data_IF_535107757327
#
_entry.id   IF_535107757327
#
_cell.length_a   1.000
_cell.length_b   1.000
_cell.length_c   1.000
_cell.angle_alpha   90.00
_cell.angle_beta   90.00
_cell.angle_gamma   90.00
#
_symmetry.space_group_name_H-M   'P 1'
#
loop_
_entity.id
_entity.type
_entity.pdbx_description
1 polymer ?
#
# COMPACT_ATOMS: atom_id res chain seq x y z
N UNK A 1 -18.41 18.36 5.80
CA UNK A 1 -18.13 17.11 4.82
C UNK A 1 -17.45 16.05 5.36
N UNK A 2 -17.79 14.97 5.86
CA UNK A 2 -17.00 14.71 6.47
C UNK A 2 -15.65 13.80 5.59
N UNK A 3 -14.56 13.62 5.93
CA UNK A 3 -13.69 12.64 5.18
C UNK A 3 -14.64 11.25 4.91
N UNK A 4 -14.74 10.97 3.76
CA UNK A 4 -14.94 9.69 3.64
C UNK A 4 -14.08 8.09 3.51
N UNK A 5 -12.90 8.85 3.86
CA UNK A 5 -11.68 8.05 4.26
C UNK A 5 -11.67 6.87 5.14
N UNK A 6 -11.34 6.27 4.88
CA UNK A 6 -11.56 4.99 6.44
C UNK A 6 -10.27 5.42 7.35
N UNK A 7 -11.13 5.05 8.32
CA UNK A 7 -9.95 5.20 9.92
C UNK A 7 -8.85 4.43 10.08
N UNK A 8 -8.14 4.62 8.74
CA UNK A 8 -6.60 3.51 8.55
C UNK A 8 -5.93 3.08 7.62
N UNK A 9 -5.36 2.54 7.05
CA UNK A 9 -4.44 1.31 6.45
C UNK A 9 -6.06 0.92 5.50
N UNK A 10 -5.65 0.85 4.16
CA UNK A 10 -6.69 0.44 2.89
C UNK A 10 -6.39 -0.18 1.73
N UNK A 11 -7.20 -0.49 1.20
CA UNK A 11 -7.12 -0.89 0.04
C UNK A 11 -5.67 -2.18 0.07
N UNK A 12 -4.46 -1.89 -1.03
CA UNK A 12 -3.91 -3.11 -0.73
C UNK A 12 -2.67 -3.40 0.40
N UNK A 13 -2.39 -1.67 0.27
CA UNK A 13 -1.54 -1.41 1.53
C UNK A 13 -2.44 -1.86 3.40
N UNK A 14 -3.72 -1.91 3.30
CA UNK A 14 -3.87 -2.19 4.42
C UNK A 14 -4.16 -3.53 4.28
N UNK A 15 -4.57 -4.65 3.38
CA UNK A 15 -4.36 -6.16 3.49
C UNK A 15 -3.23 -6.48 3.24
N UNK A 16 -2.32 -5.52 2.77
CA UNK A 16 -0.75 -6.07 2.93
C UNK A 16 -0.40 -6.47 4.15
N UNK A 17 -1.02 -5.17 5.55
CA UNK A 17 -0.49 -4.91 6.80
C UNK A 17 -1.07 -6.12 7.56
N UNK A 18 -2.27 -6.70 7.26
CA UNK A 18 -3.22 -7.63 7.51
C UNK A 18 -2.36 -8.95 7.17
N UNK A 19 -2.00 -9.54 6.45
CA UNK A 19 -1.86 -10.57 5.79
C UNK A 19 -0.60 -10.65 6.25
N UNK A 20 0.12 -9.80 6.83
CA UNK A 20 1.82 -9.49 7.11
C UNK A 20 1.34 -9.91 8.64
N UNK A 21 0.88 -10.19 9.44
CA UNK A 21 0.29 -9.96 10.99
C UNK A 21 0.94 -11.42 11.21
N UNK A 22 0.92 -11.57 12.72
CA UNK A 22 1.53 -13.09 13.33
C UNK A 22 0.34 -14.15 12.85
N UNK A 23 -0.87 -13.75 12.60
CA UNK A 23 -2.09 -14.68 12.28
C UNK A 23 -1.94 -14.67 10.81
N UNK A 24 -1.25 -14.67 9.93
CA UNK A 24 -1.51 -13.79 8.63
C UNK A 24 -1.80 -15.70 8.38
N UNK A 25 -2.76 -15.61 6.78
CA UNK A 25 -2.60 -16.89 6.08
C UNK A 25 -1.39 -17.47 5.52
N UNK A 26 -0.87 -18.60 5.86
CA UNK A 26 -0.12 -19.68 5.45
C UNK A 26 0.46 -19.98 3.87
N UNK A 27 -0.93 -19.59 2.70
CA UNK A 27 -1.22 -20.00 1.35
C UNK A 27 -2.47 -19.04 0.89
N UNK A 28 -2.35 -19.29 -0.64
CA UNK A 28 -3.17 -18.67 -1.44
C UNK A 28 -4.91 -18.77 -0.98
N UNK A 29 -5.37 -19.98 -0.60
CA UNK A 29 -6.74 -20.20 -0.58
C UNK A 29 -7.06 -19.56 1.14
N UNK A 30 -5.95 -19.63 2.51
CA UNK A 30 -6.39 -19.26 3.52
C UNK A 30 -6.46 -17.85 2.94
N UNK A 31 -5.38 -16.86 2.49
CA UNK A 31 -5.29 -15.10 1.74
C UNK A 31 -6.95 -15.02 0.81
N UNK A 32 -7.36 -15.44 0.11
CA UNK A 32 -8.30 -15.88 -0.59
C UNK A 32 -9.83 -15.64 0.75
N UNK A 33 -9.62 -16.39 1.29
CA UNK A 33 -10.89 -16.74 2.40
C UNK A 33 -10.36 -15.85 3.57
N UNK A 34 -9.24 -15.11 3.65
CA UNK A 34 -9.22 -14.08 4.47
C UNK A 34 -9.79 -12.51 3.85
N UNK A 35 -9.13 -12.37 2.61
CA UNK A 35 -9.71 -11.04 2.13
C UNK A 35 -11.96 -11.17 1.97
N UNK A 36 -12.03 -12.39 2.06
CA UNK A 36 -13.80 -12.01 2.09
C UNK A 36 -14.20 -12.20 3.65
N UNK A 37 -13.60 -12.62 4.48
CA UNK A 37 -13.89 -12.56 6.05
C UNK A 37 -13.91 -11.31 5.83
N UNK A 38 -12.37 -10.16 5.75
CA UNK A 38 -12.15 -9.07 5.76
C UNK A 38 -13.49 -7.79 5.01
N UNK A 39 -13.74 -8.32 4.27
CA UNK A 39 -14.87 -7.98 3.31
C UNK A 39 -15.90 -7.98 4.06
N UNK A 40 -16.40 -8.63 4.41
CA UNK A 40 -17.95 -9.04 5.08
C UNK A 40 -17.86 -8.43 6.12
N UNK A 41 -16.54 -8.20 6.89
CA UNK A 41 -16.49 -6.94 8.44
C UNK A 41 -16.34 -5.42 8.14
N UNK A 42 -15.52 -5.34 6.93
CA UNK A 42 -15.20 -3.56 6.68
C UNK A 42 -16.17 -3.19 5.74
N UNK A 43 -17.17 -3.70 4.54
CA UNK A 43 -18.35 -3.22 3.85
C UNK A 43 -17.54 -2.90 2.51
N UNK A 44 -18.74 -2.26 1.88
CA UNK A 44 -18.63 -2.07 0.55
C UNK A 44 -17.13 -0.90 -0.13
N UNK A 45 -16.80 -0.45 0.99
CA UNK A 45 -15.96 1.01 0.56
C UNK A 45 -14.70 0.53 0.59
N UNK A 46 -14.44 -0.60 1.61
CA UNK A 46 -12.94 -1.52 1.42
C UNK A 46 -12.89 -2.03 0.29
N UNK A 47 -13.90 -2.85 -0.03
CA UNK A 47 -13.87 -3.73 -1.51
C UNK A 47 -13.76 -2.68 -2.55
N UNK A 48 -14.15 -1.41 -2.51
CA UNK A 48 -13.89 -0.40 -3.73
C UNK A 48 -12.66 -0.03 -3.63
N UNK A 49 -11.95 0.51 -2.88
CA UNK A 49 -10.56 0.75 -2.54
C UNK A 49 -9.90 -0.37 -2.80
N UNK A 50 -9.85 -1.61 -2.34
CA UNK A 50 -8.97 -2.76 -3.06
C UNK A 50 -9.03 -3.25 -4.06
N UNK A 51 -10.41 -3.28 -4.65
CA UNK A 51 -10.52 -3.48 -6.35
C UNK A 51 -9.98 -2.46 -7.05
N UNK A 52 -10.33 -1.07 -7.14
CA UNK A 52 -9.52 -0.16 -7.89
C UNK A 52 -7.88 -0.35 -7.68
N UNK A 53 -7.46 0.01 -6.37
CA UNK A 53 -5.50 -0.76 -6.37
C UNK A 53 -5.47 -1.57 -6.84
N UNK A 54 -6.25 -2.87 -6.81
CA UNK A 54 -5.90 -4.28 -7.78
C UNK A 54 -6.16 -4.30 -9.15
N UNK A 55 -6.76 -3.15 -9.50
CA UNK A 55 -7.32 -3.10 -11.35
C UNK A 55 -5.89 -2.54 -11.56
N UNK A 56 -5.61 -1.40 -10.96
CA UNK A 56 -4.01 -0.38 -11.04
C UNK A 56 -3.13 -1.23 -11.07
N UNK A 57 -2.64 -2.04 -10.40
CA UNK A 57 -1.66 -2.87 -10.39
C UNK A 57 -2.04 -3.97 -11.60
N UNK A 58 -2.89 -4.33 -11.79
CA UNK A 58 -3.31 -5.79 -12.98
C UNK A 58 -3.07 -5.25 -13.88
N UNK A 59 -3.72 -4.00 -14.77
CA UNK A 59 -3.76 -3.05 -15.79
C UNK A 59 -2.33 -2.23 -15.95
N UNK A 60 -0.94 -2.51 -14.85
CA UNK A 60 0.28 -1.77 -15.00
C UNK A 60 1.23 -2.38 -15.98
N UNK A 61 1.80 -1.91 -16.47
CA UNK A 61 3.28 -2.42 -17.41
C UNK A 61 3.99 -2.95 -16.16
N UNK A 62 4.13 -3.00 -15.48
CA UNK A 62 4.99 -3.34 -14.19
C UNK A 62 5.10 -5.49 -14.72
N UNK A 63 6.11 -5.85 -14.91
CA UNK A 63 6.42 -7.54 -15.12
C UNK A 63 5.57 -8.09 -13.35
N UNK A 64 5.64 -9.82 -13.39
CA UNK A 64 5.01 -10.08 -12.18
C UNK A 64 6.48 -10.35 -11.11
N UNK A 65 7.21 -10.16 -11.18
CA UNK A 65 8.75 -10.32 -10.80
C UNK A 65 8.46 -8.63 -9.92
N UNK A 66 8.26 -7.91 -10.62
CA UNK A 66 8.10 -6.56 -9.90
C UNK A 66 6.29 -6.39 -9.03
N UNK A 67 5.54 -6.77 -9.55
CA UNK A 67 4.38 -6.58 -8.46
C UNK A 67 4.88 -7.75 -7.15
N UNK A 68 5.81 -9.20 -6.93
CA UNK A 68 6.22 -9.87 -6.12
C UNK A 68 6.55 -8.88 -5.50
N UNK A 69 8.30 -8.16 -5.87
CA UNK A 69 8.72 -7.29 -4.75
C UNK A 69 7.73 -6.48 -4.66
N UNK A 70 6.73 -5.79 -4.77
CA UNK A 70 5.68 -4.76 -3.95
C UNK A 70 5.03 -5.54 -3.12
N UNK A 71 4.40 -6.54 -3.62
CA UNK A 71 3.72 -7.95 -2.53
C UNK A 71 4.86 -7.91 -1.76
N UNK A 72 6.21 -8.52 -1.45
CA UNK A 72 6.97 -8.82 -0.47
C UNK A 72 6.91 -7.45 0.45
N UNK A 73 7.36 -6.38 -0.11
CA UNK A 73 7.32 -4.94 0.52
C UNK A 73 6.47 -4.77 0.97
N UNK A 74 4.98 -4.61 0.74
CA UNK A 74 3.75 -4.66 1.69
C UNK A 74 3.40 -5.53 3.29
N UNK A 75 3.76 -6.84 2.73
CA UNK A 75 3.79 -8.17 3.88
C UNK A 75 4.82 -8.15 4.98
N UNK A 76 5.91 -8.12 4.63
CA UNK A 76 7.37 -8.56 5.18
C UNK A 76 7.45 -10.01 4.98
N UNK A 77 7.27 -10.49 3.77
CA UNK A 77 7.93 -12.02 2.88
C UNK A 77 6.73 -12.71 4.26
N UNK A 78 6.05 -12.67 4.83
CA UNK A 78 4.49 -13.14 5.68
C UNK A 78 4.50 -14.14 4.61
N UNK A 79 3.72 -14.13 3.36
CA UNK A 79 3.02 -14.92 2.66
C UNK A 79 3.64 -14.30 1.19
N UNK A 80 3.94 -15.74 0.33
CA UNK A 80 4.38 -14.81 -1.14
C UNK A 80 3.34 -16.13 -1.64
N UNK A 81 2.94 -15.60 -2.85
CA UNK A 81 1.37 -15.94 -3.62
C UNK A 81 2.50 -16.86 -4.65
N UNK A 82 3.08 -16.44 -5.35
CA UNK A 82 3.84 -17.11 -6.82
C UNK A 82 4.37 -18.11 -6.35
N UNK A 83 4.39 -18.85 -5.34
CA UNK A 83 5.05 -20.02 -4.73
C UNK A 83 4.16 -21.53 -5.09
N UNK A 84 2.58 -20.98 -5.62
CA UNK A 84 1.71 -22.05 -5.66
C UNK A 84 1.23 -22.16 -7.60
N UNK A 85 0.14 -22.66 -8.09
CA UNK A 85 -0.50 -22.32 -9.56
C UNK A 85 -0.96 -21.07 -9.30
N UNK A 86 -0.30 -20.82 -10.91
CA UNK A 86 -1.04 -19.02 -10.52
C UNK A 86 0.10 -18.12 -9.98
N UNK A 87 0.77 -17.20 -10.88
CA UNK A 87 1.49 -15.64 -10.40
C UNK A 87 0.39 -14.95 -9.47
N UNK A 88 1.55 -13.83 -8.89
CA UNK A 88 0.70 -13.03 -8.68
C UNK A 88 -0.08 -12.04 -9.32
N UNK A 89 -0.46 -11.86 -10.45
CA UNK A 89 -1.35 -11.35 -11.08
C UNK A 89 -2.60 -11.81 -11.23
N UNK A 90 -2.80 -13.11 -10.98
CA UNK A 90 -3.73 -14.22 -11.08
C UNK A 90 -4.90 -13.87 -9.78
N UNK A 91 -3.26 -13.63 -8.91
CA UNK A 91 -3.58 -13.50 -7.74
C UNK A 91 -4.52 -12.47 -7.18
N UNK A 92 -3.98 -11.44 -7.74
CA UNK A 92 -4.24 -9.86 -7.69
C UNK A 92 -6.00 -9.77 -8.78
N UNK A 93 -6.02 -10.58 -9.80
CA UNK A 93 -7.03 -11.16 -10.38
C UNK A 93 -8.25 -11.69 -9.23
N UNK A 94 -7.88 -12.78 -8.64
CA UNK A 94 -8.68 -13.14 -7.63
C UNK A 94 -9.14 -12.75 -6.75
N UNK A 95 -8.67 -11.40 -5.45
CA UNK A 95 -8.86 -10.41 -5.00
C UNK A 95 -10.06 -9.53 -5.92
N UNK A 96 -9.49 -9.55 -6.75
CA UNK A 96 -10.74 -7.99 -7.56
C UNK A 96 -12.18 -8.88 -8.00
N UNK A 97 -12.04 -10.31 -7.86
CA UNK A 97 -13.42 -10.81 -8.33
C UNK A 97 -14.16 -11.29 -7.11
N UNK A 98 -13.23 -11.25 -5.80
CA UNK A 98 -13.56 -11.50 -4.88
C UNK A 98 -14.60 -10.10 -4.12
N UNK A 99 -13.78 -8.75 -4.13
CA UNK A 99 -14.38 -7.51 -4.35
C UNK A 99 -15.02 -7.48 -4.83
N UNK A 100 -15.58 -7.46 -6.31
CA UNK A 100 -17.19 -7.27 -6.79
C UNK A 100 -18.47 -7.59 -6.27
N UNK A 101 -17.85 -8.64 -5.42
CA UNK A 101 -19.30 -9.51 -5.24
C UNK A 101 -20.05 -8.20 -3.78
N UNK A 102 -19.20 -7.55 -3.48
CA UNK A 102 -18.89 -6.67 -2.28
C UNK A 102 -19.37 -5.03 -2.68
N UNK A 103 -18.66 -4.93 -3.77
CA UNK A 103 -18.85 -3.43 -4.45
C UNK A 103 -20.89 -2.68 -4.52
N UNK A 104 -20.92 -1.85 -4.47
CA UNK A 104 -22.07 -1.03 -4.70
C UNK A 104 -22.11 -0.13 -6.12
N UNK A 105 -23.02 -0.20 -7.27
CA UNK A 105 -22.30 0.45 -8.14
C UNK A 105 -22.36 2.16 -7.87
N UNK A 106 -21.55 2.58 -8.43
CA UNK A 106 -20.20 3.90 -8.16
C UNK A 106 -19.51 4.09 -7.45
N UNK A 107 -19.27 2.94 -6.65
CA UNK A 107 -18.29 3.12 -5.40
C UNK A 107 -16.78 3.02 -5.89
N UNK A 108 -16.64 2.48 -6.18
CA UNK A 108 -14.89 2.34 -7.27
C UNK A 108 -14.89 3.55 -8.26
N UNK A 109 -15.68 3.79 -8.82
CA UNK A 109 -15.71 5.38 -10.23
C UNK A 109 -15.72 6.66 -8.50
N UNK A 110 -16.35 6.07 -7.38
CA UNK A 110 -16.12 7.28 -6.60
C UNK A 110 -14.72 7.61 -5.92
N UNK A 111 -14.55 6.54 -5.50
CA UNK A 111 -13.15 6.55 -4.96
C UNK A 111 -11.82 6.71 -6.36
N UNK A 112 -11.96 5.73 -7.30
CA UNK A 112 -11.29 6.46 -8.32
C UNK A 112 -10.98 7.94 -8.59
N UNK A 113 -12.35 9.01 -8.52
CA UNK A 113 -12.47 10.36 -8.85
C UNK A 113 -11.95 11.09 -7.67
N UNK A 114 -12.10 10.00 -6.28
CA UNK A 114 -11.19 11.16 -4.84
C UNK A 114 -9.73 10.90 -5.23
N UNK A 115 -9.22 9.56 -5.43
CA UNK A 115 -7.62 9.93 -6.21
C UNK A 115 -6.65 10.45 -7.04
N UNK A 116 -7.95 10.18 -8.17
CA UNK A 116 -7.54 11.77 -9.04
C UNK A 116 -7.39 12.88 -8.81
N UNK A 117 -8.57 13.55 -7.58
CA UNK A 117 -9.03 14.82 -7.71
C UNK A 117 -7.44 15.42 -6.94
N UNK A 118 -6.66 14.48 -5.90
CA UNK A 118 -5.76 14.93 -5.23
C UNK A 118 -4.28 14.32 -5.95
N UNK A 119 -4.14 14.16 -6.90
CA UNK A 119 -2.95 13.86 -7.93
C UNK A 119 -2.08 14.55 -8.67
N UNK A 120 -1.24 15.09 -8.30
CA UNK A 120 -0.59 16.09 -8.70
C UNK A 120 1.25 15.82 -9.18
N UNK A 121 1.63 16.35 -10.26
CA UNK A 121 3.12 16.64 -9.96
C UNK A 121 3.75 17.20 -9.16
N UNK A 122 3.12 18.14 -7.96
CA UNK A 122 3.72 18.55 -6.90
C UNK A 122 3.72 17.57 -5.85
N UNK A 123 2.58 16.42 -5.19
CA UNK A 123 2.81 15.69 -4.32
C UNK A 123 3.29 14.72 -5.13
N UNK A 124 3.68 13.72 -6.19
CA UNK A 124 4.17 13.33 -6.33
C UNK A 124 5.98 13.40 -6.59
N UNK A 125 6.16 14.60 -6.85
CA UNK A 125 7.13 15.38 -6.11
C UNK A 125 8.09 15.26 -4.72
N UNK A 126 6.98 15.78 -3.79
CA UNK A 126 7.14 16.00 -2.78
C UNK A 126 7.18 14.19 -1.96
N UNK A 127 6.40 13.15 -2.55
CA UNK A 127 6.77 11.77 -1.95
C UNK A 127 8.11 11.29 -2.55
N UNK A 128 8.55 11.71 -3.91
CA UNK A 128 10.04 11.49 -4.19
C UNK A 128 10.88 12.09 -3.54
N UNK A 129 10.67 12.91 -3.40
CA UNK A 129 12.12 13.52 -1.87
C UNK A 129 11.87 12.71 -0.76
N UNK A 130 10.71 12.74 -0.25
CA UNK A 130 10.84 11.73 0.75
C UNK A 130 11.67 10.45 0.75
N UNK A 131 10.84 9.87 -0.42
CA UNK A 131 11.43 8.72 -0.57
C UNK A 131 13.33 8.77 -0.36
N UNK A 132 14.11 9.83 -1.48
CA UNK A 132 15.04 9.39 -1.52
C UNK A 132 15.83 9.78 0.34
N UNK A 133 15.19 11.30 0.86
CA UNK A 133 16.06 10.86 2.29
C UNK A 133 15.53 9.86 3.18
N UNK A 134 14.61 8.61 2.85
CA UNK A 134 14.99 7.68 3.49
C UNK A 134 15.36 6.44 3.09
N UNK A 135 15.96 6.73 1.18
CA UNK A 135 16.87 5.69 0.85
C UNK A 135 17.45 4.48 1.48
N UNK A 136 18.35 5.22 1.89
CA UNK A 136 19.29 3.88 3.10
C UNK A 136 18.29 3.54 4.43
N UNK A 137 17.93 4.11 5.00
CA UNK A 137 16.84 3.89 5.62
C UNK A 137 15.96 2.13 5.62
N UNK A 138 15.50 2.61 4.49
CA UNK A 138 14.59 1.57 3.96
C UNK A 138 15.38 0.37 3.59
N UNK A 139 16.33 0.27 2.64
CA UNK A 139 17.44 -0.48 1.83
C UNK A 139 18.20 -1.35 3.13
N UNK A 140 18.84 -0.78 4.49
CA UNK A 140 19.25 -1.27 5.21
C UNK A 140 18.09 -1.96 5.95
N UNK A 141 17.00 -2.16 6.20
CA UNK A 141 15.84 -3.35 6.71
C UNK A 141 14.59 -3.42 5.90
N UNK A 142 14.87 -3.59 4.25
CA UNK A 142 13.95 -4.09 3.79
C UNK A 142 14.33 -6.00 3.56
N UNK A 143 13.64 -6.56 3.03
CA UNK A 143 13.53 -7.62 2.86
C UNK A 143 15.10 -7.95 1.63
N UNK A 144 16.42 -8.71 1.76
CA UNK A 144 17.57 -8.68 1.29
C UNK A 144 17.26 -9.05 -0.19
N UNK A 145 15.83 -10.13 -0.93
CA UNK A 145 15.64 -10.03 -2.03
C UNK A 145 15.14 -9.12 -2.97
N UNK A 146 14.38 -8.29 -2.16
CA UNK A 146 13.98 -7.10 -2.96
C UNK A 146 15.00 -5.83 -3.13
N UNK A 147 15.84 -5.74 -2.23
CA UNK A 147 16.31 -4.67 -1.82
C UNK A 147 17.31 -3.70 -2.79
N UNK A 148 17.60 -4.67 -4.25
CA UNK A 148 17.97 -3.86 -5.41
C UNK A 148 16.86 -3.21 -6.37
N UNK A 149 15.88 -3.56 -5.92
CA UNK A 149 14.39 -3.45 -7.17
C UNK A 149 13.46 -2.47 -5.80
N UNK A 150 13.54 -2.22 -4.78
CA UNK A 150 12.38 -2.08 -3.94
C UNK A 150 12.29 -0.02 -4.25
N UNK A 151 13.09 0.63 -4.29
CA UNK A 151 13.11 1.88 -4.13
C UNK A 151 13.09 2.20 -5.46
N UNK A 152 13.57 1.80 -6.90
CA UNK A 152 13.16 2.25 -7.96
C UNK A 152 11.97 2.28 -8.84
N UNK A 153 11.01 0.73 -7.87
CA UNK A 153 9.97 0.24 -7.97
C UNK A 153 9.04 1.21 -7.61
N UNK A 154 9.06 1.76 -5.84
CA UNK A 154 8.30 2.58 -5.07
C UNK A 154 8.73 3.96 -6.08
N UNK A 155 9.79 4.55 -6.70
CA UNK A 155 9.53 5.76 -7.71
C UNK A 155 8.69 5.54 -8.76
N UNK A 156 8.43 4.27 -9.39
CA UNK A 156 7.79 4.47 -10.83
C UNK A 156 6.02 3.98 -10.30
N UNK A 157 6.11 3.58 -9.20
CA UNK A 157 4.30 3.29 -8.54
C UNK A 157 4.21 4.79 -8.55
N UNK A 158 4.35 5.80 -8.02
CA UNK A 158 4.44 7.39 -7.85
C UNK A 158 4.19 7.68 -9.05
N UNK A 159 5.09 7.21 -10.13
CA UNK A 159 4.85 8.08 -11.28
C UNK A 159 4.08 7.76 -12.64
N UNK A 160 3.59 6.08 -12.32
CA UNK A 160 2.53 5.44 -13.54
C UNK A 160 1.48 5.14 -12.48
N UNK A 161 0.93 5.37 -11.31
CA UNK A 161 -0.04 4.43 -10.54
C UNK A 161 -0.70 5.89 -9.87
N UNK A 162 -0.01 6.74 -9.40
CA UNK A 162 -0.57 8.07 -9.32
C UNK A 162 -0.04 8.18 -7.24
N UNK A 163 -0.26 9.23 -6.73
CA UNK A 163 0.55 9.68 -5.61
C UNK A 163 -0.11 9.53 -4.63
N UNK A 164 -1.77 8.67 -4.53
CA UNK A 164 -2.83 8.09 -3.42
C UNK A 164 -1.71 6.92 -3.45
N UNK A 165 -1.86 5.56 -4.13
CA UNK A 165 -1.18 4.63 -4.58
C UNK A 165 0.13 4.12 -4.17
N UNK A 166 1.07 5.14 -4.30
CA UNK A 166 2.53 5.28 -4.36
C UNK A 166 2.66 5.64 -3.17
N UNK A 167 2.01 6.66 -2.46
CA UNK A 167 1.88 7.05 -1.15
C UNK A 167 1.78 5.64 -0.17
N UNK A 168 0.67 5.16 -0.51
CA UNK A 168 0.41 4.14 0.59
C UNK A 168 1.26 3.08 1.01
N UNK A 169 1.46 2.72 -0.47
CA UNK A 169 2.84 1.33 -0.47
C UNK A 169 4.40 1.97 -0.40
N UNK A 170 4.83 3.39 -0.06
CA UNK A 170 5.73 3.75 0.31
C UNK A 170 5.78 3.68 1.78
N UNK A 171 4.66 4.18 2.76
CA UNK A 171 4.63 4.20 3.78
C UNK A 171 4.70 2.50 4.53
N UNK A 172 3.70 1.99 3.64
CA UNK A 172 4.05 0.46 4.13
C UNK A 172 5.12 -0.31 3.73
N UNK A 173 5.99 0.23 2.76
CA UNK A 173 7.01 -0.41 2.90
C UNK A 173 8.28 -0.31 3.94
N UNK A 174 8.09 0.93 4.51
CA UNK A 174 8.55 1.66 5.99
C UNK A 174 8.36 0.93 7.43
N UNK A 175 6.73 0.58 7.27
CA UNK A 175 5.75 0.30 8.42
C UNK A 175 6.74 -1.13 8.13
N UNK A 176 6.53 -1.59 6.90
CA UNK A 176 6.35 -3.38 7.27
C UNK A 176 8.21 -3.85 7.30
N UNK A 177 9.54 -3.01 6.95
CA UNK A 177 10.83 -3.23 7.40
C UNK A 177 10.74 -2.60 8.74
N UNK A 178 10.19 -1.80 9.14
CA UNK A 178 10.80 -1.06 10.42
C UNK A 178 11.78 -0.10 10.27
N UNK A 179 11.57 0.72 9.42
CA UNK A 179 12.94 1.45 8.65
C UNK A 179 12.86 2.55 9.90
N UNK A 180 13.59 3.03 10.43
CA UNK A 180 14.16 3.78 11.40
C UNK A 180 13.29 5.59 10.63
N UNK A 181 12.68 6.43 11.19
CA UNK A 181 13.18 7.98 10.75
C UNK A 181 12.26 8.90 11.32
N UNK A 182 12.85 9.93 11.54
CA UNK A 182 12.72 11.21 12.44
C UNK A 182 11.37 11.18 13.01
N UNK A 183 11.12 12.74 13.33
CA UNK A 183 9.44 13.00 13.90
C UNK A 183 9.71 14.36 13.29
N UNK A 184 10.61 14.89 12.64
CA UNK A 184 10.16 15.86 11.53
C UNK A 184 9.84 15.15 10.39
N UNK A 185 10.12 14.15 9.53
CA UNK A 185 10.01 13.35 8.71
C UNK A 185 8.75 12.90 8.81
N UNK A 186 7.83 12.34 10.03
CA UNK A 186 6.66 11.72 10.21
C UNK A 186 5.52 13.11 10.41
N UNK A 187 5.59 14.31 10.40
CA UNK A 187 4.88 15.57 9.99
C UNK A 187 4.90 15.72 8.81
N UNK A 188 6.40 15.61 8.11
CA UNK A 188 5.57 15.58 6.82
C UNK A 188 5.20 14.65 5.84
N UNK A 189 5.93 13.51 6.15
CA UNK A 189 4.52 12.35 5.97
C UNK A 189 2.71 12.69 6.29
N UNK A 190 2.57 13.32 7.03
CA UNK A 190 1.25 13.42 7.79
C UNK A 190 0.85 14.83 7.05
N UNK A 191 1.83 15.62 6.53
CA UNK A 191 1.21 16.99 5.64
C UNK A 191 0.73 16.51 4.13
N UNK A 192 1.96 15.65 3.71
CA UNK A 192 1.68 14.69 2.50
C UNK A 192 0.04 13.91 2.48
N UNK A 193 -0.18 13.43 3.93
CA UNK A 193 -1.58 12.95 3.72
C UNK A 193 -2.69 13.06 4.03
N UNK A 194 -2.58 14.50 4.39
CA UNK A 194 -3.51 15.49 4.42
C UNK A 194 -4.09 16.21 3.41
N UNK A 195 -2.94 16.64 2.10
CA UNK A 195 -2.80 17.01 0.73
C UNK A 195 -3.80 15.46 0.25
N UNK A 196 -3.78 14.27 0.63
CA UNK A 196 -3.83 13.02 0.03
C UNK A 196 -5.65 12.97 0.33
N UNK A 197 -6.32 13.80 1.51
CA UNK A 197 -7.10 13.53 2.00
C UNK A 197 -7.39 12.47 2.91
N UNK A 198 -6.43 11.93 3.33
CA UNK A 198 -6.30 10.64 4.18
C UNK A 198 -6.53 11.74 5.75
N UNK A 199 -7.37 10.41 6.66
CA UNK A 199 -7.30 10.32 7.70
C UNK A 199 -5.42 10.12 8.41
N UNK A 200 -5.34 10.68 9.49
CA UNK A 200 -4.20 10.51 10.36
C UNK A 200 -3.87 9.08 10.41
N UNK A 201 -4.52 8.37 10.78
CA UNK A 201 -4.42 7.04 11.17
C UNK A 201 -3.92 6.19 9.58
N UNK A 202 -3.53 6.34 8.33
CA UNK A 202 -3.46 5.84 7.29
C UNK A 202 -1.51 6.09 7.29
N UNK A 203 -1.23 7.28 7.87
CA UNK A 203 0.13 7.56 7.99
C UNK A 203 0.60 7.62 9.61
N UNK A 204 0.33 7.42 10.34
CA UNK A 204 0.39 7.36 11.72
C UNK A 204 -0.54 6.40 12.68
N UNK A 205 -0.77 5.22 12.12
CA UNK A 205 -1.51 4.42 13.13
C UNK A 205 -0.42 3.78 14.38
N UNK A 206 0.87 4.31 14.81
CA UNK A 206 1.92 3.72 15.84
C UNK A 206 2.73 2.58 14.91
N UNK A 207 2.73 2.13 13.78
CA UNK A 207 3.29 1.19 13.19
C UNK A 207 4.61 1.76 12.32
N UNK A 208 4.74 2.73 12.38
CA UNK A 208 6.13 3.68 11.86
C UNK A 208 7.13 3.49 13.07
N UNK A 209 8.31 2.99 12.66
CA UNK A 209 9.71 2.99 13.60
C UNK A 209 10.11 4.83 13.60
N UNK A 210 9.56 5.63 14.37
CA UNK A 210 9.87 6.95 14.93
C UNK A 210 10.69 6.93 15.59
N UNK A 211 11.65 8.17 16.08
CA UNK A 211 12.63 8.53 16.55
C UNK A 211 12.78 9.88 17.36
N UNK A 212 13.35 10.71 18.09
CA UNK A 212 13.56 11.91 18.57
C UNK A 212 14.65 12.46 16.97
N UNK A 213 13.98 13.54 16.49
CA UNK A 213 15.14 13.89 15.71
C UNK A 213 16.54 14.32 16.56
N UNK A 214 17.55 13.65 16.42
CA UNK A 214 19.09 13.97 16.83
C UNK A 214 19.55 14.88 16.33
N UNK A 215 19.51 16.33 16.34
CA UNK A 215 20.40 17.58 16.14
C UNK A 215 21.54 17.10 16.01
N UNK A 216 22.05 17.09 14.23
CA UNK A 216 23.86 17.00 14.04
C UNK A 216 24.16 18.13 14.59
#
# INVERSE_FOLDING_TARGET
>A
MEPLGPDGDFGISGLGMKIGGLYGPADRAGALEFVTLRLDRTGPQEAAALSTDVHRLVASAFSDAELETLWISTTGRRFAPGGGPGGIRDFLVEIADICARFILAGDEEAFAAQACEFDSNLIRRQILNELDTVRKSLLERCEPSIKESIVPLLERVVADLGADLGMRLFLRALKSSFAPIGLSRLARFEAIGEQLGYSDLVVADGTLNTHFDMND
#
